data_IF_212378319618
#
_entry.id   IF_212378319618
#
_cell.length_a   1.000
_cell.length_b   1.000
_cell.length_c   1.000
_cell.angle_alpha   90.00
_cell.angle_beta   90.00
_cell.angle_gamma   90.00
#
_symmetry.space_group_name_H-M   'P 1'
#
loop_
_entity.id
_entity.type
_entity.pdbx_description
1 polymer ?
#
# COMPACT_ATOMS: atom_id res chain seq x y z
N UNK A 1 11.35 -4.38 19.68
CA UNK A 1 12.97 -5.24 18.64
C UNK A 1 12.73 -4.77 17.45
N UNK A 2 13.35 -4.26 17.01
CA UNK A 2 13.32 -4.10 15.53
C UNK A 2 13.35 -5.64 14.69
N UNK A 3 12.47 -5.28 13.53
CA UNK A 3 12.12 -6.74 12.50
C UNK A 3 13.07 -7.09 12.12
N UNK A 4 13.63 -7.98 11.75
CA UNK A 4 15.21 -8.71 10.70
C UNK A 4 14.26 -8.63 9.15
N UNK A 5 15.57 -7.72 8.83
CA UNK A 5 15.31 -7.79 7.04
C UNK A 5 15.89 -8.83 6.60
N UNK A 6 15.09 -9.66 5.64
CA UNK A 6 15.18 -10.73 4.99
C UNK A 6 15.33 -10.32 3.37
N UNK A 7 15.46 -10.80 2.25
CA UNK A 7 15.68 -10.96 1.21
C UNK A 7 14.65 -12.32 0.20
N UNK A 8 14.10 -12.03 -0.69
CA UNK A 8 13.55 -13.46 -1.46
C UNK A 8 13.57 -13.05 -2.52
N UNK A 9 13.39 -14.11 -3.89
CA UNK A 9 13.65 -13.94 -5.15
C UNK A 9 12.18 -14.26 -5.71
N UNK A 10 11.64 -13.26 -5.84
CA UNK A 10 9.75 -13.40 -6.57
C UNK A 10 9.61 -12.66 -8.08
N UNK A 11 8.93 -13.46 -9.48
CA UNK A 11 8.62 -12.91 -10.35
C UNK A 11 10.56 -12.40 -11.31
N UNK A 12 11.54 -13.00 -11.01
CA UNK A 12 12.67 -12.41 -11.51
C UNK A 12 13.17 -11.05 -10.91
N UNK A 13 12.73 -10.76 -10.15
CA UNK A 13 13.34 -9.83 -9.26
C UNK A 13 13.40 -9.83 -7.63
N UNK A 14 14.51 -9.66 -7.03
CA UNK A 14 14.78 -9.34 -5.47
C UNK A 14 13.54 -8.30 -4.73
N UNK A 15 13.18 -9.34 -3.89
CA UNK A 15 12.26 -8.45 -2.86
C UNK A 15 12.93 -8.31 -1.63
N UNK A 16 13.38 -7.19 -0.91
CA UNK A 16 13.70 -7.07 0.30
C UNK A 16 12.31 -6.89 0.92
N UNK A 17 12.32 -7.46 2.56
CA UNK A 17 11.38 -7.21 3.57
C UNK A 17 11.59 -7.27 4.76
N UNK A 18 11.07 -7.26 5.74
CA UNK A 18 11.07 -6.81 7.06
C UNK A 18 9.84 -7.71 7.92
N UNK A 19 10.56 -8.65 8.77
CA UNK A 19 9.47 -9.44 9.18
C UNK A 19 9.83 -9.79 10.64
N UNK A 20 8.51 -10.33 11.37
CA UNK A 20 8.83 -10.78 12.85
C UNK A 20 7.77 -11.72 13.25
N UNK A 21 7.93 -12.50 14.30
CA UNK A 21 7.08 -13.62 14.86
C UNK A 21 7.23 -14.57 13.70
N UNK A 22 6.01 -15.65 14.05
CA UNK A 22 5.95 -17.22 13.24
C UNK A 22 4.75 -17.36 13.17
N UNK A 23 4.19 -18.39 12.49
CA UNK A 23 3.03 -18.64 12.25
C UNK A 23 2.07 -18.38 10.94
N UNK A 24 0.59 -18.10 10.79
CA UNK A 24 0.16 -17.53 9.72
C UNK A 24 0.87 -16.42 8.93
N UNK A 25 0.97 -16.52 7.68
CA UNK A 25 1.43 -14.98 7.34
C UNK A 25 0.37 -13.98 6.98
N UNK A 26 0.71 -13.19 7.58
CA UNK A 26 0.58 -11.57 6.97
C UNK A 26 1.02 -10.60 6.54
N UNK A 27 0.65 -10.13 5.43
CA UNK A 27 1.56 -9.72 4.42
C UNK A 27 1.12 -8.01 3.97
N UNK A 28 1.92 -7.29 4.60
CA UNK A 28 1.55 -5.83 4.91
C UNK A 28 2.31 -5.05 3.31
N UNK A 29 1.55 -4.23 2.53
CA UNK A 29 1.76 -3.67 1.64
C UNK A 29 1.59 -2.47 1.67
N UNK A 30 3.11 -1.51 1.54
CA UNK A 30 2.86 -0.35 1.76
C UNK A 30 2.72 0.45 0.20
N UNK A 31 2.29 2.18 -0.31
CA UNK A 31 1.63 3.06 -0.79
C UNK A 31 3.61 3.96 -1.29
N UNK A 32 2.77 4.95 -1.65
CA UNK A 32 3.69 6.05 -2.08
C UNK A 32 3.25 7.43 -1.37
N UNK A 33 3.89 8.58 -0.68
CA UNK A 33 5.44 7.85 -0.53
C UNK A 33 5.88 7.12 0.34
N UNK A 34 5.97 6.36 0.48
CA UNK A 34 6.10 5.34 2.26
C UNK A 34 7.17 4.26 1.22
N UNK A 35 7.46 3.46 2.52
CA UNK A 35 8.37 1.77 2.57
C UNK A 35 7.92 1.05 3.69
N UNK A 36 8.13 -0.11 3.45
CA UNK A 36 8.07 -0.83 4.48
C UNK A 36 8.01 -1.11 6.23
N UNK A 37 8.60 0.75 6.24
CA UNK A 37 8.60 1.06 7.70
C UNK A 37 7.06 1.57 8.32
N UNK A 38 6.13 2.08 7.32
CA UNK A 38 4.48 2.55 7.47
C UNK A 38 4.22 1.29 7.79
N UNK A 39 4.68 0.35 8.46
CA UNK A 39 4.03 -0.83 9.46
C UNK A 39 4.93 -1.32 10.75
N UNK A 40 5.74 -0.56 11.28
CA UNK A 40 6.92 -0.37 12.15
C UNK A 40 5.78 -0.15 13.68
N UNK A 41 5.02 -0.01 13.64
CA UNK A 41 3.76 -0.08 14.43
C UNK A 41 2.93 -1.11 15.01
N UNK A 42 2.45 -1.75 13.93
CA UNK A 42 1.78 -2.18 13.64
C UNK A 42 2.34 -4.01 13.61
N UNK A 43 3.31 -4.44 12.70
CA UNK A 43 4.39 -5.39 12.60
C UNK A 43 4.41 -6.12 14.11
N UNK A 44 5.24 -5.44 14.83
CA UNK A 44 5.58 -6.40 15.85
C UNK A 44 3.72 -6.75 16.92
N UNK A 45 3.13 -5.90 17.03
CA UNK A 45 1.68 -6.44 17.35
C UNK A 45 1.05 -7.44 16.96
N UNK A 46 1.26 -7.68 15.39
CA UNK A 46 0.36 -8.22 14.49
C UNK A 46 1.54 -10.11 14.85
N UNK A 47 2.86 -9.92 15.16
CA UNK A 47 3.47 -11.14 15.39
C UNK A 47 3.27 -11.60 16.92
N UNK A 48 3.07 -10.50 17.49
CA UNK A 48 2.44 -10.79 19.51
C UNK A 48 1.37 -11.69 19.45
N UNK A 49 0.47 -11.84 18.20
CA UNK A 49 -0.85 -12.59 18.22
C UNK A 49 -0.64 -13.84 17.70
N UNK A 50 0.81 -14.50 17.38
CA UNK A 50 1.02 -14.93 16.73
C UNK A 50 1.48 -15.78 15.19
N UNK A 51 1.01 -14.52 14.53
CA UNK A 51 1.46 -14.28 13.07
C UNK A 51 2.96 -14.31 12.76
N UNK A 52 3.26 -14.52 11.41
CA UNK A 52 4.30 -14.01 10.68
C UNK A 52 4.20 -12.65 10.35
N UNK A 53 4.36 -11.81 10.49
CA UNK A 53 4.27 -10.41 10.13
C UNK A 53 5.38 -10.14 8.91
N UNK A 54 5.00 -9.84 7.84
CA UNK A 54 5.72 -9.73 6.92
C UNK A 54 5.10 -8.03 5.86
N UNK A 55 6.25 -7.27 5.72
CA UNK A 55 6.28 -5.82 5.38
C UNK A 55 7.67 -5.53 4.16
N UNK A 56 6.85 -6.40 3.00
CA UNK A 56 7.90 -6.55 1.60
C UNK A 56 8.18 -4.67 1.38
N UNK A 57 9.24 -4.31 0.86
CA UNK A 57 9.66 -3.41 0.05
C UNK A 57 9.27 -3.81 -1.34
N UNK A 58 7.95 -3.00 -2.04
CA UNK A 58 7.67 -3.12 -3.21
C UNK A 58 8.16 -2.88 -4.03
N UNK A 59 8.06 -3.40 -5.64
CA UNK A 59 8.92 -3.74 -6.70
C UNK A 59 9.53 -1.89 -6.62
N UNK A 60 11.03 -2.06 -7.15
CA UNK A 60 11.46 -0.90 -7.26
C UNK A 60 12.11 -0.19 -6.27
N UNK A 61 11.11 -0.05 -5.11
CA UNK A 61 11.73 0.46 -3.70
C UNK A 61 12.45 -0.55 -2.79
N UNK A 62 13.83 0.66 -3.22
CA UNK A 62 15.39 0.29 -2.53
C UNK A 62 14.98 -0.97 -0.90
N UNK A 63 15.65 -1.67 -0.50
CA UNK A 63 16.45 -2.56 -1.42
C UNK A 63 16.21 -3.89 -2.37
N UNK A 64 14.99 -3.75 -2.34
CA UNK A 64 14.03 -4.16 -3.53
C UNK A 64 14.94 -4.12 -4.86
N UNK A 65 14.97 -5.01 -5.69
CA UNK A 65 15.42 -4.91 -7.23
C UNK A 65 14.54 -3.69 -7.99
N UNK A 66 15.42 -2.94 -8.46
CA UNK A 66 14.58 -2.00 -9.58
C UNK A 66 14.21 -2.81 -10.96
N UNK A 67 13.13 -2.65 -11.20
CA UNK A 67 12.28 -3.46 -12.88
C UNK A 67 12.97 -2.80 -14.01
N UNK A 68 13.05 -3.42 -15.10
CA UNK A 68 13.91 -3.31 -16.03
C UNK A 68 12.76 -2.08 -17.02
N UNK A 69 11.18 -1.99 -16.72
CA UNK A 69 10.26 -1.54 -17.10
C UNK A 69 9.62 -0.98 -16.05
N UNK A 70 8.59 -0.23 -16.28
CA UNK A 70 7.60 0.07 -15.31
C UNK A 70 6.51 -0.98 -15.21
N UNK A 71 6.17 -1.08 -13.62
CA UNK A 71 5.10 -2.04 -13.18
C UNK A 71 3.91 -1.47 -13.71
N UNK A 72 2.63 -2.28 -14.51
CA UNK A 72 1.60 -1.97 -14.36
C UNK A 72 0.46 -2.61 -13.09
N UNK A 73 -0.60 -2.05 -13.03
CA UNK A 73 -1.72 -2.69 -11.99
C UNK A 73 -1.56 -3.93 -11.93
N UNK A 74 -1.61 -4.53 -13.02
CA UNK A 74 -1.70 -5.83 -13.18
C UNK A 74 -0.23 -6.82 -12.51
N UNK A 75 0.95 -6.23 -12.82
CA UNK A 75 2.37 -6.53 -12.17
C UNK A 75 1.88 -6.73 -10.85
N UNK A 76 1.80 -5.34 -10.70
CA UNK A 76 1.69 -5.28 -8.75
C UNK A 76 0.41 -6.13 -8.01
N UNK A 77 -0.35 -6.30 -9.12
CA UNK A 77 -1.72 -7.76 -8.40
C UNK A 77 -1.12 -8.86 -7.65
N UNK A 78 0.20 -9.42 -9.20
CA UNK A 78 0.84 -10.59 -8.95
C UNK A 78 1.99 -10.79 -8.25
N UNK A 79 2.52 -10.02 -7.07
CA UNK A 79 3.65 -9.82 -7.02
C UNK A 79 3.36 -10.34 -5.37
N UNK A 80 2.13 -10.16 -4.47
CA UNK A 80 1.60 -10.22 -3.27
C UNK A 80 1.45 -11.93 -3.36
N UNK A 81 1.04 -12.35 -4.65
CA UNK A 81 0.68 -13.40 -4.47
C UNK A 81 2.39 -14.42 -5.16
N UNK A 82 2.97 -13.76 -5.83
CA UNK A 82 4.43 -14.35 -6.09
C UNK A 82 4.99 -14.33 -4.49
N UNK A 83 5.12 -13.52 -3.83
CA UNK A 83 5.44 -13.21 -2.28
C UNK A 83 5.37 -14.32 -1.59
N UNK A 84 3.88 -14.77 -1.64
CA UNK A 84 3.20 -16.00 -0.61
C UNK A 84 3.61 -17.02 -1.09
N UNK A 85 4.21 -17.49 -2.20
CA UNK A 85 5.13 -18.83 -2.37
C UNK A 85 6.54 -18.60 -2.48
N UNK A 86 7.47 -17.49 -2.72
CA UNK A 86 8.43 -17.02 -1.76
C UNK A 86 8.80 -16.90 -0.51
N UNK A 87 7.84 -17.05 0.12
CA UNK A 87 8.12 -16.93 1.59
C UNK A 87 7.34 -18.11 2.18
N UNK A 88 7.03 -19.56 1.58
CA UNK A 88 6.85 -20.63 1.73
C UNK A 88 5.74 -20.71 2.24
N UNK A 89 4.59 -20.26 2.27
CA UNK A 89 3.05 -20.05 2.84
C UNK A 89 2.33 -20.09 1.36
N UNK A 90 0.97 -21.44 1.75
CA UNK A 90 0.22 -21.86 0.74
C UNK A 90 -0.97 -20.33 0.94
N UNK A 91 -1.10 -19.61 1.87
CA UNK A 91 -2.07 -18.54 1.85
C UNK A 91 -1.13 -17.16 2.96
N UNK A 92 -2.01 -16.19 2.85
CA UNK A 92 -2.06 -14.89 3.57
C UNK A 92 -3.15 -14.44 3.69
N UNK A 93 -2.87 -13.47 4.90
CA UNK A 93 -3.87 -12.56 5.23
C UNK A 93 -3.00 -11.02 4.46
N UNK A 94 -3.88 -10.22 3.88
CA UNK A 94 -3.19 -9.17 2.99
C UNK A 94 -3.36 -7.63 3.46
N UNK A 95 -2.82 -6.89 4.44
CA UNK A 95 -3.16 -5.92 4.60
C UNK A 95 -2.34 -4.58 3.64
N UNK A 96 -3.20 -3.83 2.86
CA UNK A 96 -2.94 -2.86 1.69
C UNK A 96 -2.92 -1.05 2.13
N UNK A 97 -1.88 -0.42 2.05
CA UNK A 97 -2.13 1.08 2.35
C UNK A 97 -1.76 1.63 0.78
N UNK A 98 -2.71 2.43 0.64
CA UNK A 98 -2.37 3.53 -1.18
C UNK A 98 -2.39 2.52 -2.54
N UNK A 99 -1.34 2.02 -3.15
CA UNK A 99 -0.27 1.18 -4.16
C UNK A 99 -0.38 0.20 -3.45
N UNK A 100 -0.25 -0.29 -2.48
CA UNK A 100 -0.26 -1.87 -2.17
C UNK A 100 -1.45 -2.21 -1.53
N UNK A 101 -2.77 -1.28 -0.81
CA UNK A 101 -4.66 -1.66 -1.59
C UNK A 101 -4.62 -2.15 -2.42
N UNK A 102 -4.18 -1.13 -3.67
CA UNK A 102 -4.97 -1.43 -5.53
C UNK A 102 -3.84 -2.90 -5.82
N UNK A 103 -2.75 -3.29 -5.23
CA UNK A 103 -2.03 -4.23 -5.55
C UNK A 103 -2.78 -5.50 -4.63
N UNK A 104 -3.24 -5.64 -3.25
CA UNK A 104 -4.30 -6.38 -2.16
C UNK A 104 -5.47 -6.88 -3.41
N UNK A 105 -6.11 -5.88 -3.66
CA UNK A 105 -7.28 -5.74 -3.95
C UNK A 105 -7.66 -6.78 -5.38
N UNK A 106 -6.19 -6.44 -6.63
CA UNK A 106 -5.98 -7.04 -7.23
C UNK A 106 -5.40 -8.56 -7.55
N UNK A 107 -4.95 -8.66 -5.94
CA UNK A 107 -4.17 -10.09 -5.85
C UNK A 107 -5.08 -10.73 -4.95
N UNK A 108 -6.02 -10.44 -4.51
CA UNK A 108 -7.59 -11.06 -3.64
C UNK A 108 -8.46 -11.62 -4.95
N UNK A 109 -8.54 -10.82 -6.03
CA UNK A 109 -9.36 -11.24 -7.70
C UNK A 109 -8.90 -12.26 -7.97
N UNK A 110 -7.60 -12.24 -7.92
CA UNK A 110 -6.78 -13.04 -9.39
C UNK A 110 -6.01 -14.53 -8.60
N UNK A 111 -6.21 -14.53 -6.87
CA UNK A 111 -6.07 -15.81 -6.24
C UNK A 111 -6.86 -15.61 -4.74
N UNK A 112 -8.28 -16.15 -4.91
CA UNK A 112 -8.76 -15.98 -3.49
C UNK A 112 -8.60 -17.19 -2.84
N UNK A 113 -7.91 -18.30 -3.31
CA UNK A 113 -7.81 -19.37 -2.27
C UNK A 113 -5.94 -19.08 -2.20
N UNK A 114 -5.67 -18.14 -2.32
CA UNK A 114 -4.11 -17.73 -1.62
C UNK A 114 -4.53 -16.69 -0.51
N UNK A 115 -5.77 -15.83 -0.56
CA UNK A 115 -5.96 -14.69 0.28
C UNK A 115 -6.97 -15.10 1.02
N UNK A 116 -6.73 -15.14 2.27
CA UNK A 116 -7.76 -16.15 3.10
C UNK A 116 -8.50 -14.50 3.94
N UNK A 117 -7.79 -13.44 3.50
CA UNK A 117 -8.32 -11.59 4.36
C UNK A 117 -7.75 -10.97 3.85
N UNK A 118 -8.51 -10.07 3.18
CA UNK A 118 -8.27 -8.47 2.54
C UNK A 118 -8.14 -7.82 3.61
N UNK A 119 -7.47 -6.77 4.10
CA UNK A 119 -7.96 -5.40 4.92
C UNK A 119 -6.90 -4.52 4.18
N UNK A 120 -7.64 -3.05 3.23
CA UNK A 120 -6.79 -1.90 2.91
C UNK A 120 -7.28 -0.75 3.55
N UNK A 121 -6.49 0.03 3.29
CA UNK A 121 -6.56 1.39 4.17
C UNK A 121 -6.37 2.26 2.76
N UNK A 122 -7.14 3.53 2.91
CA UNK A 122 -6.60 5.09 2.37
C UNK A 122 -7.12 4.69 0.80
N UNK A 123 -7.55 3.56 0.51
CA UNK A 123 -7.82 3.84 -1.17
C UNK A 123 -9.24 2.54 -1.25
N UNK A 124 -10.45 3.09 -1.69
CA UNK A 124 -11.31 2.61 -2.03
C UNK A 124 -11.17 1.48 -3.17
N UNK A 125 -11.73 0.34 -3.51
CA UNK A 125 -11.70 -0.38 -4.80
C UNK A 125 -11.78 0.27 -5.97
N UNK A 126 -10.57 0.41 -6.55
CA UNK A 126 -10.32 1.39 -7.96
C UNK A 126 -11.32 1.54 -8.96
N UNK A 127 -11.98 0.49 -9.10
CA UNK A 127 -13.33 0.10 -10.35
C UNK A 127 -14.22 0.61 -9.95
N UNK A 128 -14.32 1.11 -8.52
CA UNK A 128 -15.48 2.21 -8.09
C UNK A 128 -15.19 3.66 -8.28
N UNK A 129 -14.20 3.83 -8.30
CA UNK A 129 -13.45 5.45 -8.21
C UNK A 129 -14.60 6.15 -9.51
N UNK A 130 -15.26 7.03 -8.70
CA UNK A 130 -16.16 8.02 -10.27
C UNK A 130 -15.29 9.66 -9.68
N UNK A 131 -14.45 10.11 -11.06
CA UNK A 131 -13.91 11.10 -10.77
C UNK A 131 -14.95 12.98 -10.53
N UNK A 132 -14.38 12.91 -10.23
CA UNK A 132 -15.14 14.97 -9.69
C UNK A 132 -13.68 16.31 -10.07
N UNK A 133 -14.46 16.97 -10.23
CA UNK A 133 -13.18 18.42 -10.21
C UNK A 133 -12.33 18.26 -9.22
N UNK A 134 -12.67 17.79 -7.83
CA UNK A 134 -11.86 17.83 -6.44
C UNK A 134 -11.74 16.90 -6.55
N UNK A 135 -11.53 15.84 -6.81
CA UNK A 135 -10.99 14.58 -7.41
C UNK A 135 -9.79 14.07 -8.32
N UNK A 136 -10.09 15.33 -9.41
CA UNK A 136 -9.16 15.13 -10.42
C UNK A 136 -8.03 16.34 -9.90
N UNK A 137 -8.23 17.54 -9.29
CA UNK A 137 -7.42 18.45 -8.62
C UNK A 137 -6.60 17.56 -7.38
N UNK A 138 -7.35 16.90 -6.71
CA UNK A 138 -6.58 15.86 -5.75
C UNK A 138 -5.47 15.32 -6.65
N UNK A 139 -5.60 14.38 -7.59
CA UNK A 139 -4.94 13.53 -8.39
C UNK A 139 -4.02 14.42 -8.96
N UNK A 140 -4.01 15.82 -9.04
CA UNK A 140 -2.73 16.53 -9.73
C UNK A 140 -1.51 16.27 -10.06
N UNK A 141 -0.94 15.75 -8.76
CA UNK A 141 0.30 15.16 -8.74
C UNK A 141 0.44 13.95 -9.62
N UNK A 142 -0.63 13.24 -10.06
CA UNK A 142 -0.47 12.06 -11.34
C UNK A 142 0.40 12.42 -12.72
N UNK A 143 -0.12 13.90 -12.43
CA UNK A 143 0.34 13.85 -14.06
C UNK A 143 1.66 14.30 -13.83
N UNK A 144 2.03 15.39 -12.96
CA UNK A 144 3.34 15.49 -12.14
C UNK A 144 4.71 14.58 -12.62
N UNK A 145 3.84 13.59 -12.02
CA UNK A 145 4.70 11.89 -11.89
C UNK A 145 5.28 11.30 -13.33
N UNK A 146 3.81 11.64 -14.12
CA UNK A 146 4.27 11.51 -15.38
C UNK A 146 4.99 11.71 -16.49
N UNK A 147 5.75 13.19 -15.55
CA UNK A 147 6.81 14.25 -16.88
C UNK A 147 8.26 13.34 -16.65
N UNK A 148 8.68 13.89 -18.12
CA UNK A 148 9.88 13.76 -18.07
C UNK A 148 10.55 14.09 -16.63
N UNK A 149 11.75 13.72 -16.02
CA UNK A 149 12.32 14.31 -14.92
C UNK A 149 11.85 14.83 -13.70
N UNK A 150 10.37 13.71 -13.29
CA UNK A 150 9.71 13.84 -12.27
C UNK A 150 10.51 13.75 -11.15
N UNK A 151 11.47 12.21 -11.06
CA UNK A 151 12.46 12.05 -10.31
C UNK A 151 12.87 13.08 -9.40
N UNK A 152 13.81 13.32 -10.58
CA UNK A 152 14.75 15.09 -9.50
C UNK A 152 14.45 16.11 -9.41
N UNK A 153 12.94 16.54 -9.71
CA UNK A 153 12.64 17.27 -9.36
C UNK A 153 11.70 16.73 -7.97
N UNK A 154 11.28 15.73 -7.59
CA UNK A 154 10.95 15.13 -6.36
C UNK A 154 11.83 15.31 -5.19
N UNK A 155 13.42 14.44 -5.88
CA UNK A 155 14.78 14.85 -4.72
C UNK A 155 15.23 16.09 -4.29
N UNK A 156 14.74 17.14 -5.21
CA UNK A 156 15.23 18.31 -4.97
C UNK A 156 15.16 19.12 -3.61
N UNK A 157 16.36 19.88 -2.29
CA UNK A 157 16.47 19.93 -1.60
C UNK A 157 16.15 18.52 -0.32
N UNK A 158 16.57 17.70 -0.77
CA UNK A 158 16.71 16.38 -0.09
C UNK A 158 14.86 15.98 0.27
N UNK A 159 14.59 15.92 -0.90
CA UNK A 159 12.99 15.11 -0.89
C UNK A 159 11.96 16.56 -0.15
N UNK A 160 12.02 17.98 0.02
CA UNK A 160 11.94 19.01 0.95
C UNK A 160 9.63 18.52 0.46
N UNK A 161 9.36 18.28 -0.98
CA UNK A 161 7.77 18.60 -0.94
C UNK A 161 7.27 17.31 -0.32
N UNK A 162 8.04 16.30 0.77
CA UNK A 162 7.84 15.39 1.71
C UNK A 162 6.49 15.57 2.58
N UNK A 163 7.02 16.54 3.52
CA UNK A 163 6.44 17.75 4.28
C UNK A 163 4.81 17.72 3.91
N UNK A 164 4.58 18.28 2.84
CA UNK A 164 3.58 18.71 2.13
C UNK A 164 2.77 17.99 1.40
N UNK A 165 2.98 17.34 0.56
CA UNK A 165 2.36 15.38 0.45
C UNK A 165 1.80 15.55 2.20
N UNK A 166 2.48 14.66 3.00
CA UNK A 166 1.60 14.52 4.13
C UNK A 166 0.72 15.35 4.63
N UNK A 167 0.50 16.47 4.83
CA UNK A 167 -0.03 17.61 5.02
C UNK A 167 -1.22 17.92 4.60
N UNK A 168 -0.85 17.29 3.03
CA UNK A 168 -2.08 17.31 2.26
C UNK A 168 -3.20 16.43 1.91
N UNK A 169 -2.48 15.46 2.46
CA UNK A 169 -3.17 13.87 2.21
C UNK A 169 -3.75 13.80 4.20
N UNK A 170 -2.95 13.85 4.29
CA UNK A 170 -3.27 13.57 6.18
C UNK A 170 -3.57 15.45 6.83
N UNK A 171 -4.59 16.11 6.58
CA UNK A 171 -4.54 17.22 7.20
C UNK A 171 -4.26 17.60 8.68
N UNK A 172 -4.86 16.45 9.44
CA UNK A 172 -4.93 16.43 10.90
C UNK A 172 -3.84 16.24 11.16
N UNK A 173 -2.73 15.84 11.07
CA UNK A 173 -1.61 15.42 11.08
C UNK A 173 -0.02 16.42 10.57
N UNK A 174 0.76 16.64 11.41
CA UNK A 174 2.06 16.85 11.17
C UNK A 174 2.62 16.00 11.74
N UNK A 175 3.62 15.43 10.53
CA UNK A 175 4.48 14.06 11.04
C UNK A 175 6.14 14.64 11.36
N UNK A 176 6.61 14.34 12.34
CA UNK A 176 7.66 14.36 12.77
C UNK A 176 8.86 14.28 11.61
N UNK A 177 9.86 14.72 11.61
CA UNK A 177 10.39 15.01 10.12
C UNK A 177 11.49 13.71 10.34
N UNK A 178 11.38 12.54 11.26
CA UNK A 178 11.79 11.55 11.24
C UNK A 178 10.93 10.51 10.59
N UNK A 179 10.02 10.80 10.26
CA UNK A 179 9.11 10.03 9.55
C UNK A 179 9.21 9.83 8.02
N UNK A 180 10.18 10.40 7.22
CA UNK A 180 10.24 10.41 6.55
C UNK A 180 12.14 10.39 5.96
N UNK A 181 12.84 9.90 7.38
CA UNK A 181 14.64 9.41 7.10
C UNK A 181 14.24 7.98 6.22
N UNK A 182 13.65 7.10 6.37
CA UNK A 182 13.27 5.20 5.88
C UNK A 182 12.50 6.08 4.01
N UNK A 183 12.37 7.07 3.73
CA UNK A 183 11.65 7.42 2.39
C UNK A 183 12.53 8.26 1.69
N UNK A 184 13.61 9.13 2.65
CA UNK A 184 14.78 9.53 1.72
C UNK A 184 15.93 8.74 1.57
N UNK A 185 16.15 7.83 2.57
CA UNK A 185 16.86 6.63 1.96
C UNK A 185 16.35 5.74 1.11
N UNK A 186 15.69 5.23 1.28
CA UNK A 186 14.83 4.79 0.05
C UNK A 186 15.08 5.08 -1.27
N UNK A 187 14.56 6.59 -1.13
CA UNK A 187 14.91 7.11 -2.75
C UNK A 187 16.14 7.67 -3.17
N UNK A 188 16.82 8.06 -2.23
CA UNK A 188 17.88 8.23 -2.48
C UNK A 188 18.75 7.49 -3.42
N UNK A 189 18.34 5.83 -3.56
CA UNK A 189 19.07 4.99 -4.25
C UNK A 189 18.41 5.57 -5.80
N UNK A 190 20.21 4.68 -6.64
CA UNK A 190 19.37 5.01 -7.85
C UNK A 190 18.35 4.25 -8.73
N UNK A 191 17.22 4.45 -9.60
CA UNK A 191 16.34 4.21 -9.89
C UNK A 191 15.08 3.78 -8.94
N UNK A 192 15.49 4.12 -7.66
CA UNK A 192 14.14 3.79 -6.57
C UNK A 192 12.81 4.51 -6.89
N UNK A 193 13.10 6.01 -6.96
CA UNK A 193 12.38 7.14 -7.26
C UNK A 193 11.42 6.83 -8.14
N UNK A 194 12.19 6.77 -9.16
CA UNK A 194 11.87 6.63 -10.79
C UNK A 194 10.96 5.26 -11.33
N UNK A 195 11.32 4.23 -10.36
CA UNK A 195 10.40 3.10 -10.64
C UNK A 195 9.26 3.14 -10.05
N UNK A 196 9.24 4.16 -8.68
CA UNK A 196 7.83 4.52 -7.69
C UNK A 196 7.01 5.11 -9.17
N UNK A 197 7.42 6.13 -9.93
CA UNK A 197 6.69 6.77 -10.59
C UNK A 197 6.53 6.21 -11.47
N UNK A 198 7.11 4.97 -12.05
CA UNK A 198 6.33 4.27 -12.90
C UNK A 198 5.44 3.50 -12.88
N UNK A 199 4.56 3.56 -11.72
CA UNK A 199 3.84 3.07 -11.26
C UNK A 199 2.49 3.79 -11.48
N UNK A 200 2.82 5.08 -11.62
CA UNK A 200 1.79 6.47 -12.12
C UNK A 200 1.55 6.37 -13.52
N UNK A 201 2.98 6.43 -14.28
CA UNK A 201 3.15 6.12 -15.52
C UNK A 201 1.98 5.06 -16.27
N UNK A 202 2.11 4.28 -15.66
CA UNK A 202 1.32 2.14 -16.18
C UNK A 202 -0.39 3.05 -15.71
N UNK A 203 -0.78 3.79 -15.06
CA UNK A 203 -1.54 3.94 -14.26
C UNK A 203 -2.65 4.28 -15.59
N UNK A 204 -3.54 3.46 -15.93
CA UNK A 204 -4.51 3.53 -16.88
C UNK A 204 -5.75 4.10 -16.29
N UNK A 205 -6.58 5.15 -17.19
CA UNK A 205 -8.06 5.27 -16.64
C UNK A 205 -9.03 4.18 -16.98
N UNK A 206 -8.74 3.25 -17.38
CA UNK A 206 -9.56 1.96 -17.42
C UNK A 206 -8.60 1.02 -16.06
N UNK A 207 -10.01 0.66 -15.28
CA UNK A 207 -9.06 -0.76 -14.71
C UNK A 207 -8.47 -1.86 -15.09
N UNK A 208 -7.49 -2.77 -14.22
CA UNK A 208 -6.48 -3.54 -15.35
C UNK A 208 -8.18 -4.67 -15.07
N UNK A 209 -7.75 -6.34 -15.43
CA UNK A 209 -8.69 -7.15 -15.28
C UNK A 209 -8.93 -7.75 -14.23
N UNK A 210 -7.63 -7.75 -13.31
CA UNK A 210 -7.59 -8.64 -11.85
C UNK A 210 -9.09 -7.04 -11.24
N UNK A 211 -8.79 -5.86 -11.25
CA UNK A 211 -9.31 -4.76 -10.45
C UNK A 211 -11.18 -4.81 -11.33
N UNK A 212 -11.16 -5.36 -12.16
CA UNK A 212 -12.50 -5.51 -12.77
C UNK A 212 -13.22 -7.02 -12.17
N UNK A 213 -12.51 -7.81 -11.45
CA UNK A 213 -13.13 -9.21 -11.72
C UNK A 213 -13.85 -8.81 -9.73
N UNK A 214 -14.88 -9.54 -9.29
CA UNK A 214 -15.19 -9.23 -8.09
C UNK A 214 -14.19 -10.30 -6.50
N UNK A 215 -14.35 -9.21 -5.64
CA UNK A 215 -13.59 -10.14 -4.86
C UNK A 215 -14.40 -11.18 -4.02
N UNK A 216 -13.93 -12.41 -3.84
CA UNK A 216 -15.02 -13.53 -2.88
C UNK A 216 -14.06 -13.97 -1.37
N UNK A 217 -13.34 -12.96 -0.95
CA UNK A 217 -12.61 -12.71 0.05
C UNK A 217 -13.07 -11.55 1.01
N UNK A 218 -13.57 -11.76 2.42
CA UNK A 218 -13.64 -11.65 3.08
C UNK A 218 -12.87 -10.13 3.06
N UNK A 219 -13.62 -9.16 3.63
CA UNK A 219 -13.15 -7.65 3.42
C UNK A 219 -13.24 -6.54 4.26
N UNK A 220 -11.98 -5.80 4.66
CA UNK A 220 -12.60 -4.96 5.83
C UNK A 220 -11.58 -3.72 5.19
N UNK A 221 -12.04 -2.99 4.76
CA UNK A 221 -11.63 -0.96 4.82
C UNK A 221 -11.69 -0.49 5.73
N UNK A 222 -10.39 0.39 5.66
CA UNK A 222 -10.96 1.39 6.94
C UNK A 222 -10.39 2.63 5.80
N UNK A 223 -11.34 3.57 6.49
CA UNK A 223 -11.61 5.06 5.93
C UNK A 223 -11.29 6.17 6.53
N UNK A 224 -10.27 6.77 6.24
CA UNK A 224 -10.07 7.79 7.01
C UNK A 224 -10.80 9.25 6.62
N UNK A 225 -11.46 9.27 7.85
CA UNK A 225 -12.53 10.54 8.13
C UNK A 225 -12.06 12.25 7.59
N UNK A 226 -10.89 12.24 7.82
CA UNK A 226 -10.26 13.56 7.58
C UNK A 226 -9.41 13.24 5.71
N UNK A 227 -9.71 12.06 5.19
CA UNK A 227 -8.97 11.72 3.56
C UNK A 227 -9.35 12.39 2.83
N UNK A 228 -8.77 13.60 2.09
CA UNK A 228 -9.02 14.60 1.14
C UNK A 228 -9.18 13.48 -0.43
N UNK A 229 -8.48 12.08 -0.23
CA UNK A 229 -8.29 11.58 -1.32
C UNK A 229 -9.24 10.53 -1.89
N UNK A 230 -10.10 10.19 -0.63
CA UNK A 230 -11.42 9.19 -0.70
C UNK A 230 -12.38 9.49 0.59
N UNK A 231 -13.54 9.79 -0.24
CA UNK A 231 -14.59 9.87 0.75
C UNK A 231 -15.51 8.32 1.26
N UNK A 232 -15.80 8.27 2.84
CA UNK A 232 -16.83 7.37 2.76
C UNK A 232 -17.68 6.85 1.83
N UNK A 233 -18.13 7.67 1.48
CA UNK A 233 -19.44 6.94 0.24
C UNK A 233 -18.68 6.68 -0.81
N UNK A 234 -17.22 6.66 -1.08
CA UNK A 234 -16.65 5.63 -2.34
C UNK A 234 -16.46 4.71 -2.22
N UNK A 235 -16.07 4.11 -0.82
CA UNK A 235 -15.85 2.70 0.11
C UNK A 235 -17.20 2.52 0.23
N UNK A 236 -18.65 2.89 0.52
CA UNK A 236 -20.02 2.17 0.07
C UNK A 236 -20.26 2.30 -0.78
N UNK A 237 -19.83 3.01 -2.15
CA UNK A 237 -19.72 2.42 -3.25
C UNK A 237 -18.99 1.20 -3.97
N UNK A 238 -18.25 1.06 -3.25
CA UNK A 238 -16.95 -0.05 -3.64
C UNK A 238 -17.60 -1.64 -2.96
N UNK A 239 -18.50 -1.43 -2.47
CA UNK A 239 -19.09 -2.36 -1.65
C UNK A 239 -19.74 -3.75 -2.69
N UNK A 240 -20.13 -3.28 -4.05
CA UNK A 240 -20.45 -4.02 -5.39
C UNK A 240 -19.69 -4.77 -5.55
N UNK A 241 -18.22 -4.56 -5.44
CA UNK A 241 -17.31 -5.68 -5.92
C UNK A 241 -16.87 -6.87 -5.04
N UNK A 242 -17.27 -6.60 -3.73
CA UNK A 242 -17.41 -7.81 -2.90
C UNK A 242 -18.69 -8.74 -2.97
N UNK A 243 -18.25 -9.98 -2.55
CA UNK A 243 -19.17 -11.00 -2.18
C UNK A 243 -19.13 -11.85 -1.68
N UNK A 244 -18.02 -11.76 -0.50
CA UNK A 244 -18.10 -12.85 0.71
C UNK A 244 -17.57 -11.51 2.03
N UNK A 245 -18.58 -10.93 2.11
CA UNK A 245 -18.26 -10.39 3.23
C UNK A 245 -17.60 -8.63 2.95
N UNK A 246 -18.10 -7.70 3.13
CA UNK A 246 -16.89 -5.95 3.57
C UNK A 246 -17.91 -5.28 4.17
N UNK A 247 -16.70 -4.96 5.09
CA UNK A 247 -16.93 -4.17 6.62
C UNK A 247 -16.36 -2.73 5.85
N UNK A 248 -16.37 -1.79 6.40
CA UNK A 248 -16.31 -0.49 6.53
C UNK A 248 -16.06 0.30 8.08
N UNK A 249 -14.70 0.20 8.15
CA UNK A 249 -14.10 0.67 9.86
C UNK A 249 -13.84 2.35 9.26
N UNK A 250 -14.45 3.11 9.86
CA UNK A 250 -14.67 4.77 9.98
C UNK A 250 -13.49 4.97 10.64
N UNK A 251 -12.21 5.80 10.57
CA UNK A 251 -11.35 6.07 11.74
C UNK A 251 -10.75 7.30 11.72
N UNK A 252 -10.55 7.82 13.05
CA UNK A 252 -9.83 9.13 12.90
C UNK A 252 -8.55 9.31 12.21
N UNK A 253 -8.11 10.39 11.15
CA UNK A 253 -7.12 10.57 10.37
C UNK A 253 -7.62 10.62 8.93
N UNK A 254 -6.21 11.45 8.16
CA UNK A 254 -6.31 11.49 6.99
C UNK A 254 -5.92 9.73 5.83
N UNK A 255 -5.10 10.42 4.94
CA UNK A 255 -4.68 9.03 4.22
C UNK A 255 -3.59 8.31 5.00
N UNK A 256 -2.93 9.26 5.87
CA UNK A 256 -1.89 7.84 6.75
C UNK A 256 -2.76 7.75 8.38
N UNK A 257 -3.77 7.31 8.50
CA UNK A 257 -4.57 7.02 9.39
C UNK A 257 -3.67 6.36 10.43
N UNK A 258 -3.18 5.07 10.02
CA UNK A 258 -2.45 4.17 10.32
C UNK A 258 -0.72 4.89 11.09
N UNK A 259 -0.25 5.64 10.83
CA UNK A 259 0.83 6.79 11.21
C UNK A 259 0.28 7.69 12.46
N UNK A 260 -1.07 7.94 11.87
CA UNK A 260 -1.53 9.68 12.82
C UNK A 260 -2.04 8.64 14.02
N UNK A 261 -2.54 7.67 13.79
CA UNK A 261 -3.30 6.82 14.75
C UNK A 261 -2.88 5.70 15.65
N UNK A 262 -1.07 5.31 15.58
CA UNK A 262 -1.06 4.05 15.49
C UNK A 262 -2.27 3.13 16.68
N UNK A 263 -1.99 3.36 17.40
CA UNK A 263 -2.55 2.29 18.48
C UNK A 263 -3.90 2.31 18.63
N UNK A 264 -4.52 3.13 18.17
CA UNK A 264 -6.25 2.52 17.84
C UNK A 264 -6.27 2.16 16.25
N UNK A 265 -5.90 2.41 15.41
CA UNK A 265 -5.27 2.05 14.38
C UNK A 265 -5.09 0.45 14.54
N UNK A 266 -3.92 -0.16 15.34
CA UNK A 266 -3.52 -1.34 15.42
C UNK A 266 -4.90 -1.89 16.47
N UNK A 267 -5.34 -1.90 17.47
CA UNK A 267 -6.62 -2.48 18.26
C UNK A 267 -7.65 -2.90 16.80
N UNK A 268 -7.94 -1.82 16.48
CA UNK A 268 -8.83 -2.49 14.99
C UNK A 268 -8.60 -3.63 14.29
N UNK A 269 -7.58 -3.26 13.47
CA UNK A 269 -6.91 -4.53 12.86
C UNK A 269 -6.24 -5.80 13.43
N UNK A 270 -6.15 -5.38 15.08
CA UNK A 270 -6.12 -6.79 15.36
C UNK A 270 -7.73 -7.91 16.01
N UNK A 271 -8.49 -6.79 15.85
CA UNK A 271 -10.13 -7.24 16.32
C UNK A 271 -10.03 -8.19 14.97
N UNK A 272 -9.57 -7.87 13.73
CA UNK A 272 -9.98 -8.41 12.51
C UNK A 272 -9.28 -9.68 12.15
N UNK A 273 -8.10 -9.73 12.70
CA UNK A 273 -7.12 -11.00 12.82
C UNK A 273 -7.68 -12.25 13.19
#
# INVERSE_FOLDING_TARGET
>A
MAGTTGFVEAKGLTFAYIEEGSGPLVLMLHGFPDTAHTWDDLRPRIAAKGYHAVSPLMRGYHPSGVPAVDADQETLARDPLALIDALGASEAVLIGHDWGAAAAYGAAALGPGRVTKLITLAIPHPATLKPSPKKLWGARHFAAYKLPGAAERFARNDFAALPAIYRRWSPTWTPPSEEFDAIRDCFSHPGSLDAAFGYYRKLSPLPSPSLKARITVPTIVFAGLDDPVAEVSDYRRASRMFTDGYTIEEVPGGHFMHREHPEAFAERVLAHL
#
